data_IF_511958705611
#
_entry.id   IF_511958705611
#
_cell.length_a   1.000
_cell.length_b   1.000
_cell.length_c   1.000
_cell.angle_alpha   90.00
_cell.angle_beta   90.00
_cell.angle_gamma   90.00
#
_symmetry.space_group_name_H-M   'P 1'
#
loop_
_entity.id
_entity.type
_entity.pdbx_description
1 polymer ?
#
# COMPACT_ATOMS: atom_id res chain seq x y z
N UNK A 1 40.87 9.59 -3.84
CA UNK A 1 40.08 10.51 -3.03
C UNK A 1 38.48 10.72 -3.44
N UNK A 2 38.19 11.05 -4.64
CA UNK A 2 36.85 10.81 -4.94
C UNK A 2 36.07 10.00 -5.12
N UNK A 3 36.89 8.90 -5.44
CA UNK A 3 36.23 7.27 -5.60
C UNK A 3 35.15 6.79 -4.05
N UNK A 4 36.19 7.45 -3.25
CA UNK A 4 36.04 6.92 -1.80
C UNK A 4 34.47 7.60 -1.27
N UNK A 5 34.20 9.21 -1.62
CA UNK A 5 33.20 10.08 -1.27
C UNK A 5 32.22 9.19 -2.26
N UNK A 6 32.26 8.84 -3.61
CA UNK A 6 31.13 8.81 -4.33
C UNK A 6 30.59 6.94 -3.72
N UNK A 7 31.62 6.30 -3.31
CA UNK A 7 31.19 4.84 -2.35
C UNK A 7 30.28 5.57 -1.38
N UNK A 8 30.40 6.57 -0.60
CA UNK A 8 29.74 6.63 0.61
C UNK A 8 28.28 7.46 0.46
N UNK A 9 28.21 7.84 -1.15
CA UNK A 9 26.67 8.97 -1.48
C UNK A 9 25.78 7.78 -2.23
N UNK A 10 26.55 6.59 -2.20
CA UNK A 10 25.93 5.39 -3.10
C UNK A 10 24.26 5.17 -2.30
N UNK A 11 24.20 5.08 -1.31
CA UNK A 11 22.86 4.81 -0.61
C UNK A 11 21.96 6.39 -0.15
N UNK A 12 22.60 7.30 -0.88
CA UNK A 12 21.79 8.61 -0.86
C UNK A 12 20.64 8.99 -2.12
N UNK A 13 20.90 8.60 -3.35
CA UNK A 13 19.74 8.11 -4.26
C UNK A 13 19.32 7.08 -4.07
N UNK A 14 19.57 5.46 -3.49
CA UNK A 14 18.65 5.11 -3.53
C UNK A 14 17.72 5.52 -2.20
N UNK A 15 17.91 6.60 -0.86
CA UNK A 15 16.77 6.86 0.27
C UNK A 15 15.92 7.70 -0.65
N UNK A 16 16.31 8.26 -1.90
CA UNK A 16 15.63 9.59 -2.34
C UNK A 16 14.55 8.74 -3.25
N UNK A 17 14.98 7.79 -3.98
CA UNK A 17 14.40 7.02 -4.82
C UNK A 17 12.73 5.99 -4.17
N UNK A 18 13.39 5.98 -2.49
CA UNK A 18 12.53 4.90 -1.92
C UNK A 18 11.32 5.82 -1.32
N UNK A 19 11.98 7.21 -0.61
CA UNK A 19 10.85 8.59 -0.48
C UNK A 19 10.42 8.96 -1.42
N UNK A 20 10.33 8.77 -3.13
CA UNK A 20 9.91 9.07 -3.62
C UNK A 20 8.64 8.40 -4.48
N UNK A 21 8.55 7.01 -3.74
CA UNK A 21 7.82 5.65 -3.89
C UNK A 21 5.90 6.20 -3.29
N UNK A 22 6.36 6.89 -1.92
CA UNK A 22 5.36 7.52 -1.48
C UNK A 22 4.15 8.48 -2.12
N UNK A 23 4.67 9.12 -3.38
CA UNK A 23 3.80 9.64 -4.31
C UNK A 23 3.26 8.91 -5.05
N UNK A 24 3.88 7.78 -5.51
CA UNK A 24 3.05 6.79 -6.53
C UNK A 24 2.74 5.58 -5.99
N UNK A 25 3.93 4.64 -5.55
CA UNK A 25 2.79 3.80 -5.08
C UNK A 25 2.01 3.35 -4.08
N UNK A 26 2.03 4.09 -3.10
CA UNK A 26 1.53 4.23 -1.69
C UNK A 26 -0.02 5.01 -2.07
N UNK A 27 0.17 6.29 -3.27
CA UNK A 27 -1.02 6.79 -3.51
C UNK A 27 -1.88 5.29 -3.68
N UNK A 28 -1.62 4.67 -5.10
CA UNK A 28 -1.92 3.51 -5.94
C UNK A 28 -2.27 2.22 -4.51
N UNK A 29 -1.57 2.05 -3.70
CA UNK A 29 -2.18 1.47 -2.84
C UNK A 29 -3.09 1.69 -1.67
N UNK A 30 -3.42 3.36 -1.50
CA UNK A 30 -4.31 3.63 -0.66
C UNK A 30 -5.68 3.89 -1.89
N UNK A 31 -5.58 3.87 -3.04
CA UNK A 31 -6.78 3.49 -4.07
C UNK A 31 -7.42 2.58 -3.64
N UNK A 32 -6.64 1.22 -3.38
CA UNK A 32 -7.33 -0.23 -3.14
C UNK A 32 -8.22 -0.48 -1.49
N UNK A 33 -7.92 0.86 -0.55
CA UNK A 33 -8.23 1.61 0.67
C UNK A 33 -9.13 1.70 1.23
N UNK A 34 -10.08 1.69 1.71
CA UNK A 34 -11.35 2.61 2.16
C UNK A 34 -10.94 4.26 2.74
N UNK A 35 -10.82 5.35 1.94
CA UNK A 35 -10.58 5.89 2.31
C UNK A 35 -11.65 7.39 3.31
N UNK A 36 -12.23 6.64 3.66
CA UNK A 36 -13.70 7.11 4.67
C UNK A 36 -13.14 7.29 5.73
N UNK A 37 -13.11 8.48 6.17
CA UNK A 37 -12.37 9.10 7.55
C UNK A 37 -14.33 9.70 8.06
N UNK A 38 -14.92 8.86 8.35
CA UNK A 38 -16.50 9.57 8.82
C UNK A 38 -17.33 10.01 8.08
N UNK A 39 -17.06 11.34 7.92
CA UNK A 39 -17.68 12.05 7.71
C UNK A 39 -17.00 12.93 6.29
N UNK A 40 -15.46 12.87 6.21
CA UNK A 40 -14.54 13.30 5.11
C UNK A 40 -14.40 11.92 4.08
N UNK A 41 -14.72 11.82 3.20
CA UNK A 41 -13.81 10.32 2.55
C UNK A 41 -12.39 11.64 1.62
N UNK A 42 -11.54 10.76 2.11
CA UNK A 42 -9.92 11.48 1.85
C UNK A 42 -9.72 10.81 1.00
N UNK A 43 -9.31 11.92 -0.13
CA UNK A 43 -8.71 11.00 -1.68
C UNK A 43 -7.32 10.69 -1.82
N UNK A 44 -7.25 9.65 -1.98
CA UNK A 44 -5.59 9.16 -2.15
C UNK A 44 -4.65 9.72 -2.48
N UNK A 45 -4.30 10.92 -3.27
CA UNK A 45 -3.47 12.07 -3.50
C UNK A 45 -3.23 12.76 -2.08
N UNK A 46 -4.31 13.00 -1.60
CA UNK A 46 -4.29 13.69 0.11
C UNK A 46 -3.20 13.05 0.92
N UNK A 47 -3.28 11.94 0.78
CA UNK A 47 -2.11 11.39 1.74
C UNK A 47 -0.51 12.00 1.40
N UNK A 48 -0.53 12.72 0.54
CA UNK A 48 0.78 13.57 0.68
C UNK A 48 0.89 14.61 1.38
N UNK A 49 -0.12 14.64 2.07
CA UNK A 49 -0.53 15.90 2.85
C UNK A 49 0.27 15.97 4.31
N UNK A 50 0.37 14.43 4.11
CA UNK A 50 0.60 14.34 5.87
C UNK A 50 2.48 13.97 6.13
N UNK A 51 2.86 14.16 4.85
CA UNK A 51 4.46 14.08 5.08
C UNK A 51 4.91 15.53 5.50
N UNK A 52 4.41 16.71 5.20
CA UNK A 52 4.72 17.88 5.87
C UNK A 52 4.30 17.75 7.23
N UNK A 53 3.35 17.73 7.16
CA UNK A 53 2.78 18.16 8.54
C UNK A 53 3.52 17.42 9.48
N UNK A 54 3.82 15.49 9.18
CA UNK A 54 4.78 14.82 10.22
C UNK A 54 6.38 15.59 10.18
N UNK A 55 6.89 16.32 9.32
CA UNK A 55 8.11 17.23 8.97
C UNK A 55 7.46 18.51 10.30
N UNK A 56 7.11 19.11 10.05
CA UNK A 56 7.00 20.54 11.24
C UNK A 56 6.81 19.77 12.83
N UNK A 57 6.01 18.40 12.90
CA UNK A 57 6.33 17.72 14.25
C UNK A 57 6.91 17.48 14.84
N UNK A 58 7.98 16.74 13.56
CA UNK A 58 8.86 15.67 14.35
C UNK A 58 10.94 16.32 14.21
N UNK A 59 10.50 17.32 13.25
CA UNK A 59 11.84 18.41 13.68
C UNK A 59 12.09 19.06 14.92
N UNK A 60 10.71 19.63 15.86
CA UNK A 60 11.14 20.26 17.04
C UNK A 60 11.11 19.02 17.92
N UNK A 61 10.61 17.91 17.31
CA UNK A 61 10.58 16.57 18.45
C UNK A 61 11.87 15.76 18.80
N UNK A 62 12.60 15.54 17.20
CA UNK A 62 13.69 15.29 17.24
C UNK A 62 14.96 16.08 17.90
N UNK A 63 14.87 17.64 17.49
CA UNK A 63 15.40 18.60 17.85
C UNK A 63 15.74 18.68 19.74
N UNK A 64 14.28 18.74 20.24
CA UNK A 64 14.12 19.50 21.22
C UNK A 64 14.14 18.21 22.99
N UNK A 65 13.73 16.91 21.87
CA UNK A 65 13.38 15.84 23.20
C UNK A 65 14.36 14.44 22.52
N UNK A 66 15.00 14.32 21.48
CA UNK A 66 15.56 13.08 20.91
C UNK A 66 16.96 13.17 21.27
N UNK A 67 17.41 14.43 20.67
CA UNK A 67 18.90 14.77 20.64
C UNK A 67 19.75 15.34 21.83
N UNK A 68 19.14 15.67 23.34
CA UNK A 68 19.23 16.11 24.12
C UNK A 68 19.13 14.50 25.01
N UNK A 69 18.18 13.42 25.32
CA UNK A 69 18.09 12.22 25.57
C UNK A 69 19.28 11.29 24.96
N UNK A 70 19.69 11.62 23.51
CA UNK A 70 21.02 11.18 23.12
C UNK A 70 22.31 11.58 23.97
N UNK A 71 21.86 13.31 24.20
CA UNK A 71 23.46 13.61 24.89
C UNK A 71 23.69 13.22 25.74
N UNK A 72 22.43 12.72 26.86
CA UNK A 72 22.21 12.43 28.00
C UNK A 72 23.16 11.00 28.43
N UNK A 73 23.38 10.32 27.49
CA UNK A 73 23.14 9.09 27.16
C UNK A 73 24.97 8.92 26.39
N UNK A 74 25.69 10.21 26.33
CA UNK A 74 26.91 10.19 26.02
C UNK A 74 27.23 9.47 24.78
N UNK A 75 26.36 9.53 24.09
CA UNK A 75 26.79 8.60 22.41
C UNK A 75 26.82 10.20 21.62
N UNK A 76 27.62 10.55 21.27
CA UNK A 76 28.11 11.36 20.08
C UNK A 76 27.38 10.54 18.54
N UNK A 77 26.36 11.83 18.18
CA UNK A 77 25.48 11.16 17.01
C UNK A 77 26.11 12.19 16.41
N UNK A 78 26.74 11.40 15.07
CA UNK A 78 27.59 11.84 14.08
C UNK A 78 26.32 11.94 12.62
N UNK A 79 26.68 12.53 12.02
CA UNK A 79 26.15 13.39 10.84
C UNK A 79 25.81 11.99 10.14
N UNK A 80 26.64 10.90 10.54
CA UNK A 80 26.41 9.49 9.33
C UNK A 80 26.08 8.66 10.13
N UNK A 81 25.79 8.56 11.25
CA UNK A 81 25.19 7.69 12.06
C UNK A 81 23.29 8.14 11.87
N UNK A 82 23.28 9.32 12.07
CA UNK A 82 21.65 10.00 11.55
C UNK A 82 21.51 9.58 9.91
N UNK A 83 22.07 9.77 9.07
CA UNK A 83 21.71 8.87 8.06
C UNK A 83 21.92 7.97 8.00
N UNK A 84 22.30 6.65 8.43
CA UNK A 84 22.10 5.51 9.00
C UNK A 84 21.19 5.20 9.60
N UNK A 85 20.55 6.19 10.62
CA UNK A 85 19.12 5.54 11.28
C UNK A 85 18.03 5.92 11.05
N UNK A 86 18.10 6.88 9.58
CA UNK A 86 16.89 7.27 9.08
C UNK A 86 16.90 6.54 7.47
N UNK A 87 17.75 5.62 7.30
CA UNK A 87 17.66 4.35 6.33
C UNK A 87 17.34 3.25 6.37
N UNK A 88 17.55 2.69 8.30
CA UNK A 88 17.26 1.76 8.58
C UNK A 88 15.11 2.16 9.08
N UNK A 89 15.02 3.25 9.28
CA UNK A 89 13.74 3.51 9.23
C UNK A 89 13.22 3.24 8.43
N UNK A 90 13.44 4.00 7.12
CA UNK A 90 12.87 4.06 5.68
C UNK A 90 12.92 2.74 5.61
N UNK A 91 14.02 1.45 5.64
CA UNK A 91 13.54 0.19 4.91
C UNK A 91 12.33 -0.13 5.94
N UNK A 92 12.12 -0.06 7.37
CA UNK A 92 11.19 -0.52 8.31
C UNK A 92 9.74 -0.05 7.79
N UNK A 93 9.85 1.00 7.33
CA UNK A 93 8.54 1.57 6.84
C UNK A 93 7.73 0.69 5.42
N UNK A 94 9.18 0.45 4.58
CA UNK A 94 8.72 -0.43 3.42
C UNK A 94 8.34 -2.17 4.22
N UNK A 95 8.80 -1.99 4.81
CA UNK A 95 8.49 -3.38 5.72
C UNK A 95 7.06 -3.72 6.34
N UNK A 96 6.42 -2.27 6.53
CA UNK A 96 5.16 -1.79 7.05
C UNK A 96 4.04 -1.98 5.63
N UNK A 97 4.59 -0.84 5.43
CA UNK A 97 3.87 -0.74 3.88
C UNK A 97 3.60 -2.89 3.03
N UNK A 98 4.52 -3.13 2.79
CA UNK A 98 4.57 -4.87 2.29
C UNK A 98 3.52 -5.40 3.07
N UNK A 99 3.43 -5.64 4.97
CA UNK A 99 2.16 -6.19 5.35
C UNK A 99 0.86 -5.49 5.35
N UNK A 100 0.68 -4.12 5.25
CA UNK A 100 -0.53 -3.45 4.82
C UNK A 100 -0.95 -3.98 3.47
N UNK A 101 0.15 -4.10 2.69
CA UNK A 101 -0.56 -4.98 0.86
C UNK A 101 -0.77 -6.56 0.96
N UNK A 102 -0.73 -6.98 1.99
CA UNK A 102 -0.71 -8.53 2.32
C UNK A 102 -2.12 -8.79 2.51
N UNK A 103 -2.74 -7.16 3.72
CA UNK A 103 -4.10 -7.07 4.19
C UNK A 103 -4.96 -6.71 2.65
N UNK A 104 -4.38 -6.09 1.73
CA UNK A 104 -5.22 -5.78 0.84
C UNK A 104 -5.22 -6.54 -0.27
N UNK A 105 -4.37 -7.45 -0.29
CA UNK A 105 -4.47 -8.79 -1.43
C UNK A 105 -5.30 -9.80 -0.48
N UNK A 106 -6.07 -10.03 0.35
CA UNK A 106 -6.56 -10.93 0.78
C UNK A 106 -8.36 -10.48 0.81
N UNK A 107 -8.59 -8.72 0.13
CA UNK A 107 -9.75 -7.94 0.01
C UNK A 107 -10.03 -8.32 -1.69
N UNK A 108 -8.67 -8.22 -2.32
CA UNK A 108 -8.88 -8.14 -4.22
C UNK A 108 -9.38 -9.24 -4.28
N UNK A 109 -10.13 -9.60 -5.76
CA UNK A 109 -10.36 -10.42 -6.45
C UNK A 109 -9.48 -11.72 -6.81
N UNK A 110 -9.22 -12.56 -6.93
CA UNK A 110 -7.91 -13.92 -7.06
C UNK A 110 -8.63 -13.57 -8.60
N UNK A 111 -7.46 -13.37 -8.99
CA UNK A 111 -7.31 -13.47 -10.53
C UNK A 111 -7.73 -15.08 -10.47
N UNK A 112 -8.28 -15.56 -11.84
CA UNK A 112 -8.26 -17.36 -12.49
C UNK A 112 -6.56 -17.66 -12.93
N UNK A 113 -6.50 -18.51 -12.61
CA UNK A 113 -5.74 -19.18 -12.89
C UNK A 113 -5.62 -19.32 -14.46
N UNK A 114 -4.50 -20.00 -15.42
CA UNK A 114 -4.48 -20.07 -16.96
C UNK A 114 -5.50 -20.72 -17.50
N UNK A 115 -5.96 -21.86 -16.70
CA UNK A 115 -7.26 -23.07 -16.69
C UNK A 115 -8.36 -22.27 -16.37
N UNK A 116 -8.57 -21.33 -15.84
CA UNK A 116 -9.76 -20.90 -15.38
C UNK A 116 -10.90 -19.43 -15.60
N UNK A 117 -11.48 -19.59 -15.69
CA UNK A 117 -12.49 -18.21 -16.46
C UNK A 117 -13.31 -17.96 -14.65
N UNK A 118 -13.46 -16.20 -15.15
CA UNK A 118 -14.28 -15.54 -13.79
C UNK A 118 -15.54 -14.96 -14.33
N UNK A 119 -16.49 -15.29 -14.29
CA UNK A 119 -17.87 -14.70 -14.62
C UNK A 119 -18.70 -13.75 -12.91
N UNK A 120 -18.93 -12.81 -13.54
CA UNK A 120 -19.54 -11.76 -12.51
C UNK A 120 -20.77 -11.68 -13.38
N UNK A 121 -22.14 -11.78 -12.62
CA UNK A 121 -23.52 -11.65 -12.93
C UNK A 121 -23.68 -10.47 -12.10
N UNK A 122 -24.32 -9.63 -12.81
CA UNK A 122 -25.05 -8.47 -12.37
C UNK A 122 -26.51 -7.99 -12.60
N UNK A 123 -27.39 -8.39 -12.11
CA UNK A 123 -28.89 -8.25 -12.05
C UNK A 123 -29.46 -6.81 -12.26
N UNK A 124 -29.73 -5.87 -12.76
CA UNK A 124 -29.77 -4.40 -12.86
C UNK A 124 -30.92 -4.17 -13.18
N UNK A 125 -31.90 -5.35 -13.63
CA UNK A 125 -33.50 -4.98 -13.38
C UNK A 125 -34.36 -5.48 -11.81
N UNK A 126 -35.34 -4.86 -12.07
CA UNK A 126 -36.44 -4.87 -10.89
C UNK A 126 -37.04 -6.07 -9.98
N UNK A 127 -36.85 -7.25 -11.34
CA UNK A 127 -37.30 -8.26 -10.92
C UNK A 127 -36.23 -9.35 -10.67
N UNK A 128 -36.45 -10.41 -9.99
CA UNK A 128 -35.25 -12.06 -9.45
C UNK A 128 -35.21 -12.14 -10.84
N UNK A 129 -34.04 -12.60 -11.04
CA UNK A 129 -33.81 -13.53 -12.47
C UNK A 129 -33.25 -14.54 -11.91
N UNK A 130 -33.23 -15.52 -12.84
CA UNK A 130 -32.33 -17.12 -12.16
C UNK A 130 -31.61 -17.36 -13.46
N UNK A 131 -30.57 -17.50 -13.11
CA UNK A 131 -29.83 -18.03 -13.89
C UNK A 131 -28.67 -19.28 -13.81
N UNK A 132 -28.98 -19.84 -15.11
CA UNK A 132 -28.38 -21.28 -15.47
C UNK A 132 -26.55 -21.45 -16.26
N UNK A 133 -26.05 -21.47 -15.15
CA UNK A 133 -24.37 -21.53 -15.57
C UNK A 133 -23.95 -22.58 -15.60
N UNK A 134 -23.21 -23.34 -16.26
CA UNK A 134 -22.64 -24.91 -15.39
C UNK A 134 -23.26 -25.65 -15.46
N UNK A 135 -24.92 -25.84 -15.06
CA UNK A 135 -25.73 -26.55 -15.20
C UNK A 135 -26.27 -26.63 -13.83
N UNK A 136 -25.31 -25.05 -12.86
CA UNK A 136 -26.39 -24.70 -11.90
C UNK A 136 -27.45 -23.30 -11.66
N UNK A 137 -28.14 -23.60 -11.24
CA UNK A 137 -29.29 -22.43 -11.08
C UNK A 137 -29.11 -21.69 -10.15
N UNK A 138 -28.30 -20.28 -10.62
CA UNK A 138 -27.99 -19.30 -9.37
C UNK A 138 -29.20 -18.24 -9.46
N UNK A 139 -30.10 -18.07 -8.05
CA UNK A 139 -31.42 -17.03 -8.32
C UNK A 139 -30.14 -15.25 -7.89
N UNK A 140 -30.83 -14.98 -8.61
CA UNK A 140 -30.57 -13.20 -8.11
C UNK A 140 -31.10 -12.57 -8.19
N UNK A 141 -31.13 -11.51 -6.85
CA UNK A 141 -32.23 -10.88 -6.47
C UNK A 141 -31.93 -9.48 -7.67
N UNK A 142 -32.99 -8.38 -7.40
CA UNK A 142 -32.80 -6.94 -7.96
C UNK A 142 -31.62 -6.46 -7.67
N UNK A 143 -31.29 -5.47 -8.50
CA UNK A 143 -30.06 -4.61 -8.11
C UNK A 143 -28.80 -5.31 -7.43
N UNK A 144 -29.03 -6.96 -7.12
CA UNK A 144 -28.03 -7.48 -6.71
C UNK A 144 -27.00 -8.34 -8.21
N UNK A 145 -25.30 -8.47 -7.38
CA UNK A 145 -24.55 -8.79 -8.14
C UNK A 145 -23.83 -10.66 -7.90
N UNK A 146 -23.56 -10.89 -8.37
CA UNK A 146 -23.04 -12.32 -7.58
C UNK A 146 -21.65 -12.23 -7.55
N UNK A 147 -20.92 -13.16 -6.19
CA UNK A 147 -19.45 -12.83 -6.14
C UNK A 147 -19.04 -13.74 -7.79
N UNK A 148 -17.45 -13.11 -7.73
CA UNK A 148 -17.02 -13.53 -8.61
C UNK A 148 -16.76 -15.46 -9.07
N UNK A 149 -17.50 -16.06 -9.93
CA UNK A 149 -18.22 -17.43 -10.36
C UNK A 149 -16.71 -17.69 -10.78
N UNK A 150 -15.65 -18.76 -10.22
CA UNK A 150 -14.60 -19.34 -10.99
C UNK A 150 -14.96 -20.78 -11.72
N UNK A 151 -14.92 -21.00 -13.01
CA UNK A 151 -15.45 -22.11 -13.99
C UNK A 151 -13.79 -22.19 -14.40
N UNK A 152 -13.52 -23.84 -14.05
CA UNK A 152 -12.35 -24.80 -15.23
C UNK A 152 -12.70 -24.77 -16.39
N UNK A 153 -11.66 -24.60 -17.60
CA UNK A 153 -11.93 -25.19 -18.44
C UNK A 153 -11.92 -26.14 -18.83
N UNK A 154 -12.31 -27.28 -19.09
CA UNK A 154 -12.43 -28.41 -19.58
C UNK A 154 -11.28 -28.11 -20.81
N UNK A 155 -10.20 -28.82 -21.16
CA UNK A 155 -9.53 -28.68 -22.02
C UNK A 155 -10.45 -30.37 -22.89
N UNK A 156 -11.01 -29.51 -24.24
CA UNK A 156 -11.47 -30.44 -25.03
C UNK A 156 -10.49 -31.55 -25.76
N UNK A 157 -9.98 -32.93 -24.96
CA UNK A 157 -9.57 -33.56 -25.92
C UNK A 157 -9.57 -34.15 -26.96
#
# INVERSE_FOLDING_TARGET
>A
MVLKVLFLYIPLPMFWALFDQQGSRWTLQATTMDGNFGSVQIQPDQMQTVNPILIVIMVPIVDAVIYPLIKKCHINFTPLRKMTVGMLLASLAFVVAAVVQLGIDKTLPVFPAENQFQVKIINLGDTKATIATAGESIPLNSFSATEYITYEMKTSN
#
